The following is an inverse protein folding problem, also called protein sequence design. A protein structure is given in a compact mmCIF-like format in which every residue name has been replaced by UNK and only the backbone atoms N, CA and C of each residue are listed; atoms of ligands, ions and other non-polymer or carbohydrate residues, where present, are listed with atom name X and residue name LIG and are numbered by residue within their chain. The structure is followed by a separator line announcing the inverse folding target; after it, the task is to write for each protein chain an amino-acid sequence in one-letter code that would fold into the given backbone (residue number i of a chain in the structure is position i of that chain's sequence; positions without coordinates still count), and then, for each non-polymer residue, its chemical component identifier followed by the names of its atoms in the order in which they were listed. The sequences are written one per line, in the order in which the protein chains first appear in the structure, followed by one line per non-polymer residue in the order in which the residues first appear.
data_IF_212589715924
#
_entry.id   IF_212589715924
#
_cell.length_a   1.000
_cell.length_b   1.000
_cell.length_c   1.000
_cell.angle_alpha   90.00
_cell.angle_beta   90.00
_cell.angle_gamma   90.00
#
_symmetry.space_group_name_H-M   'P 1'
#
loop_
_entity.id
_entity.type
_entity.pdbx_description
1 polymer ?
#
# COMPACT_ATOMS: atom_id res chain seq x y z
N UNK A 1 8.97 -20.75 19.80
CA UNK A 1 10.59 -20.20 19.93
C UNK A 1 10.90 -19.28 18.21
N UNK A 2 11.16 -18.32 18.69
CA UNK A 2 11.87 -17.13 17.32
C UNK A 2 12.90 -17.85 16.79
N UNK A 3 12.79 -18.52 15.51
CA UNK A 3 13.95 -18.70 14.50
C UNK A 3 14.74 -17.21 14.68
N UNK A 4 15.91 -17.46 15.11
CA UNK A 4 16.95 -16.18 14.59
C UNK A 4 17.28 -16.44 13.03
N UNK A 5 17.03 -15.62 12.33
CA UNK A 5 17.44 -15.60 10.82
C UNK A 5 18.41 -15.81 10.46
N UNK A 6 19.19 -16.19 10.16
CA UNK A 6 20.62 -16.17 9.47
C UNK A 6 21.21 -15.59 8.16
N UNK A 7 21.88 -14.84 7.68
CA UNK A 7 22.05 -14.39 6.56
C UNK A 7 22.31 -15.06 5.20
N UNK A 8 21.90 -16.04 5.49
CA UNK A 8 21.27 -17.20 3.97
C UNK A 8 19.60 -17.14 3.91
N UNK A 9 18.85 -16.66 4.99
CA UNK A 9 17.69 -17.75 5.36
C UNK A 9 16.88 -15.82 4.51
N UNK A 10 15.75 -16.54 3.25
CA UNK A 10 15.04 -15.07 2.76
C UNK A 10 14.29 -14.61 3.87
N UNK A 11 14.23 -12.97 3.83
CA UNK A 11 13.51 -12.45 4.84
C UNK A 11 12.12 -12.07 4.30
N UNK A 12 11.19 -12.48 4.95
CA UNK A 12 9.43 -12.73 5.44
C UNK A 12 9.27 -11.16 5.05
N UNK A 13 8.20 -11.14 3.80
CA UNK A 13 7.93 -9.81 3.71
C UNK A 13 6.46 -9.84 4.07
N UNK A 14 5.73 -9.12 4.41
CA UNK A 14 4.35 -8.46 4.42
C UNK A 14 4.38 -7.46 3.75
N UNK A 15 3.89 -7.38 2.83
CA UNK A 15 4.10 -6.33 1.84
C UNK A 15 2.61 -5.36 1.98
N UNK A 16 3.02 -3.85 2.08
CA UNK A 16 1.37 -3.52 2.54
C UNK A 16 0.24 -2.81 1.54
N UNK A 17 0.39 -3.30 -0.27
CA UNK A 17 -0.55 -2.80 -0.80
C UNK A 17 -0.16 -3.93 -2.31
N UNK A 18 -1.36 -4.09 -2.65
CA UNK A 18 -1.36 -4.60 -4.10
C UNK A 18 -2.30 -5.03 -4.76
N UNK A 19 -2.32 -4.41 -6.25
CA UNK A 19 -3.28 -4.31 -6.65
C UNK A 19 -4.01 -5.41 -7.67
N UNK A 20 -3.50 -6.47 -7.11
CA UNK A 20 -4.12 -7.22 -7.87
C UNK A 20 -5.61 -7.90 -8.27
N UNK A 21 -6.22 -7.57 -6.95
CA UNK A 21 -7.97 -7.87 -7.05
C UNK A 21 -8.42 -6.89 -8.24
N UNK A 22 -8.04 -5.73 -8.57
CA UNK A 22 -8.35 -4.78 -9.57
C UNK A 22 -7.88 -5.02 -10.66
N UNK A 23 -6.76 -5.74 -10.94
CA UNK A 23 -6.24 -5.71 -12.49
C UNK A 23 -6.32 -7.69 -12.97
N UNK A 24 -7.12 -7.87 -11.64
CA UNK A 24 -7.81 -9.72 -12.17
C UNK A 24 -8.93 -9.43 -13.08
N UNK A 25 -9.90 -7.86 -12.10
CA UNK A 25 -11.17 -7.75 -12.62
C UNK A 25 -11.20 -7.51 -14.23
N UNK A 26 -10.58 -6.01 -14.59
CA UNK A 26 -10.24 -5.76 -15.61
C UNK A 26 -9.53 -6.10 -16.41
N UNK A 27 -8.76 -7.67 -16.70
CA UNK A 27 -8.51 -8.72 -17.49
C UNK A 27 -9.18 -10.03 -17.34
N UNK A 28 -10.05 -10.14 -16.90
CA UNK A 28 -11.02 -11.16 -16.85
C UNK A 28 -12.39 -11.20 -15.87
N UNK A 29 -12.64 -10.34 -15.52
CA UNK A 29 -14.17 -9.57 -14.44
C UNK A 29 -14.03 -10.77 -13.05
N UNK A 30 -12.71 -10.89 -12.87
CA UNK A 30 -12.77 -11.86 -11.92
C UNK A 30 -12.79 -13.45 -12.01
N UNK A 31 -12.46 -13.76 -13.14
CA UNK A 31 -12.62 -15.14 -13.51
C UNK A 31 -11.95 -16.03 -13.17
N UNK A 32 -11.43 -16.65 -12.13
CA UNK A 32 -10.19 -17.18 -12.18
C UNK A 32 -9.95 -18.19 -12.76
N UNK A 33 -10.27 -18.82 -13.37
CA UNK A 33 -10.25 -20.09 -14.49
C UNK A 33 -9.45 -18.88 -15.97
N UNK A 34 -9.56 -17.76 -16.37
CA UNK A 34 -9.22 -17.02 -16.92
C UNK A 34 -7.77 -16.80 -16.94
N UNK A 35 -7.50 -16.75 -16.15
CA UNK A 35 -6.26 -15.96 -15.54
C UNK A 35 -5.11 -17.79 -14.43
N UNK A 36 -3.78 -17.38 -14.86
CA UNK A 36 -2.72 -18.49 -14.70
C UNK A 36 -2.36 -18.20 -13.12
N UNK A 37 -2.95 -17.65 -11.95
CA UNK A 37 -1.66 -17.29 -11.22
C UNK A 37 -0.97 -18.69 -10.57
N UNK A 38 -1.54 -20.17 -11.08
CA UNK A 38 -0.46 -20.74 -10.44
C UNK A 38 0.43 -21.23 -10.90
N UNK A 39 0.44 -21.20 -12.41
CA UNK A 39 1.67 -21.33 -13.41
C UNK A 39 2.31 -20.20 -13.73
N UNK A 40 1.94 -19.11 -13.51
CA UNK A 40 2.83 -17.97 -13.99
C UNK A 40 1.76 -16.68 -14.92
N UNK A 41 1.63 -15.57 -14.40
CA UNK A 41 0.71 -15.39 -15.40
C UNK A 41 1.36 -13.80 -15.84
N UNK A 42 2.47 -13.79 -17.03
CA UNK A 42 2.87 -12.53 -17.24
C UNK A 42 1.89 -11.00 -17.73
N UNK A 43 0.65 -10.94 -17.24
CA UNK A 43 -0.49 -10.00 -17.93
C UNK A 43 -0.36 -9.35 -16.46
N UNK A 44 0.39 -10.09 -15.23
CA UNK A 44 0.09 -9.17 -13.96
C UNK A 44 1.39 -9.21 -13.19
N UNK A 45 1.68 -8.29 -12.28
CA UNK A 45 3.16 -8.23 -11.55
C UNK A 45 2.81 -9.28 -10.34
N UNK A 46 2.23 -9.87 -10.06
CA UNK A 46 1.86 -10.92 -8.93
C UNK A 46 1.57 -11.91 -9.44
N UNK A 47 1.88 -12.92 -8.89
CA UNK A 47 1.17 -14.67 -8.93
C UNK A 47 1.66 -15.49 -7.99
N UNK A 48 1.19 -16.42 -7.70
CA UNK A 48 1.99 -17.47 -6.62
C UNK A 48 3.39 -18.04 -6.84
N UNK A 49 4.04 -17.89 -7.97
CA UNK A 49 5.75 -18.41 -7.98
C UNK A 49 6.39 -17.37 -7.53
N UNK A 50 5.85 -15.85 -7.98
CA UNK A 50 6.21 -14.88 -8.03
C UNK A 50 6.68 -14.13 -6.94
N UNK A 51 5.42 -14.50 -5.54
CA UNK A 51 4.94 -14.26 -4.60
C UNK A 51 6.34 -15.01 -3.21
N UNK A 52 6.21 -16.46 -3.75
CA UNK A 52 7.05 -17.25 -3.29
C UNK A 52 8.79 -17.12 -3.40
N UNK A 53 9.16 -16.56 -4.74
CA UNK A 53 10.42 -16.39 -4.67
C UNK A 53 10.63 -14.92 -4.48
N UNK A 54 10.00 -13.98 -4.03
CA UNK A 54 10.01 -12.88 -3.74
C UNK A 54 10.18 -13.20 -1.84
N UNK A 55 9.76 -14.24 -1.68
CA UNK A 55 9.77 -13.99 0.31
C UNK A 55 8.10 -13.43 0.58
N UNK A 56 7.54 -13.10 -0.16
CA UNK A 56 6.27 -12.72 0.07
C UNK A 56 5.34 -13.95 1.23
N UNK A 57 5.32 -13.44 2.86
CA UNK A 57 4.68 -13.97 3.44
C UNK A 57 3.25 -13.75 4.33
N UNK A 58 3.40 -12.39 3.67
CA UNK A 58 2.13 -11.61 3.78
C UNK A 58 1.49 -10.93 2.85
N UNK A 59 0.06 -10.11 2.47
CA UNK A 59 0.31 -9.51 1.53
C UNK A 59 -1.67 -8.82 1.62
N UNK A 60 -1.15 -7.15 1.97
CA UNK A 60 -2.76 -6.50 1.90
C UNK A 60 -3.35 -6.36 0.18
N UNK A 61 -3.90 -7.14 0.03
CA UNK A 61 -4.41 -7.17 -1.28
C UNK A 61 -5.93 -5.61 -1.04
N UNK A 62 -5.58 -4.83 -1.64
CA UNK A 62 -5.73 -3.39 -2.29
C UNK A 62 -7.35 -4.02 -2.60
N UNK A 63 -8.20 -3.60 -1.98
CA UNK A 63 -10.00 -3.06 -2.73
C UNK A 63 -9.78 -2.07 -2.95
N UNK A 64 -9.25 -1.34 -4.08
CA UNK A 64 -9.73 0.05 -5.39
C UNK A 64 -10.54 -0.24 -5.43
N UNK A 65 -11.33 0.77 -5.79
CA UNK A 65 -12.48 1.42 -6.68
C UNK A 65 -12.15 2.65 -7.32
N UNK A 66 -12.17 2.96 -8.75
CA UNK A 66 -11.87 4.31 -9.31
C UNK A 66 -12.99 5.59 -8.67
N UNK A 67 -12.12 6.93 -8.23
CA UNK A 67 -12.90 8.02 -7.64
C UNK A 67 -14.10 8.13 -8.60
N UNK A 68 -14.29 7.84 -9.89
CA UNK A 68 -15.62 7.63 -11.06
C UNK A 68 -16.56 7.04 -10.16
N UNK A 69 -16.33 6.27 -9.57
CA UNK A 69 -17.36 5.41 -8.67
C UNK A 69 -17.69 6.38 -7.69
N UNK A 70 -18.98 6.83 -7.31
CA UNK A 70 -19.20 7.48 -6.29
C UNK A 70 -20.75 7.03 -5.71
N UNK A 71 -21.15 7.31 -4.11
CA UNK A 71 -22.46 6.23 -3.60
C UNK A 71 -22.27 4.97 -3.25
N UNK A 72 -23.48 4.23 -3.41
CA UNK A 72 -23.88 2.88 -3.83
C UNK A 72 -23.00 2.45 -4.78
N UNK A 73 -22.82 2.82 -5.67
CA UNK A 73 -22.27 2.30 -6.67
C UNK A 73 -20.30 1.63 -6.51
N UNK A 74 -19.45 2.89 -5.94
CA UNK A 74 -18.61 2.74 -4.84
C UNK A 74 -18.48 1.56 -4.06
N UNK A 75 -19.66 1.80 -3.09
CA UNK A 75 -19.77 0.46 -1.84
C UNK A 75 -19.72 -0.48 -2.44
N UNK A 76 -20.71 -0.82 -3.22
CA UNK A 76 -21.08 -2.27 -4.21
C UNK A 76 -19.78 -2.75 -5.04
N UNK A 77 -18.91 -2.10 -5.59
CA UNK A 77 -17.93 -2.54 -6.31
C UNK A 77 -16.78 -2.82 -5.52
N UNK A 78 -16.70 -2.02 -3.82
CA UNK A 78 -16.12 -2.12 -3.13
C UNK A 78 -16.41 -3.73 -2.23
N UNK A 79 -17.57 -3.79 -2.51
CA UNK A 79 -17.92 -5.18 -1.28
C UNK A 79 -17.58 -6.24 -2.56
N UNK A 80 -17.41 -6.40 -4.10
CA UNK A 80 -17.58 -6.74 -4.68
C UNK A 80 -15.92 -7.78 -5.06
N UNK A 81 -15.15 -7.01 -4.74
CA UNK A 81 -13.62 -6.91 -4.47
C UNK A 81 -13.44 -7.81 -3.23
N UNK A 82 -14.35 -7.22 -1.96
CA UNK A 82 -13.81 -8.02 -0.63
C UNK A 82 -14.58 -8.93 -1.06
N UNK A 83 -15.56 -9.72 -1.84
CA UNK A 83 -15.81 -11.15 -2.03
C UNK A 83 -14.65 -11.81 -2.58
N UNK A 84 -13.91 -11.33 -4.18
CA UNK A 84 -13.24 -11.57 -4.58
C UNK A 84 -12.06 -12.01 -4.47
N UNK A 85 -11.48 -11.42 -3.12
CA UNK A 85 -10.58 -11.78 -2.24
C UNK A 85 -10.57 -12.98 -1.62
N UNK A 86 -11.89 -13.14 -0.44
CA UNK A 86 -12.49 -14.13 -0.09
C UNK A 86 -12.35 -15.55 -1.09
N UNK A 87 -12.98 -15.23 -2.22
CA UNK A 87 -12.43 -16.33 -3.44
C UNK A 87 -10.93 -16.86 -4.16
N UNK A 88 -10.57 -15.86 -4.02
CA UNK A 88 -8.72 -16.00 -4.00
C UNK A 88 -8.70 -16.65 -3.26
N UNK A 89 -8.52 -16.46 -1.94
CA UNK A 89 -7.92 -16.86 -0.82
C UNK A 89 -8.57 -18.71 -0.63
N UNK A 90 -9.60 -18.47 -0.86
CA UNK A 90 -10.32 -19.83 -1.02
C UNK A 90 -10.09 -21.37 -2.27
N UNK A 91 -9.76 -20.44 -3.42
CA UNK A 91 -9.72 -21.22 -4.48
C UNK A 91 -7.83 -21.63 -4.06
N UNK A 92 -6.55 -20.37 -3.86
CA UNK A 92 -5.38 -21.22 -3.97
C UNK A 92 -5.51 -21.21 -2.34
N UNK A 93 -5.88 -22.05 -1.96
CA UNK A 93 -6.08 -22.41 -0.06
C UNK A 93 -4.95 -23.04 0.57
N UNK A 94 -4.22 -23.79 -0.46
CA UNK A 94 -2.83 -24.63 -0.32
C UNK A 94 -1.49 -23.32 0.01
N UNK A 95 -1.58 -22.23 -0.63
CA UNK A 95 -0.97 -21.17 -0.85
C UNK A 95 -1.34 -20.10 -0.04
N UNK A 96 -2.42 -19.50 0.01
CA UNK A 96 -2.58 -18.22 0.49
C UNK A 96 -3.69 -19.07 1.93
N UNK A 97 -3.89 -17.97 3.25
CA UNK A 97 -4.42 -18.13 3.98
C UNK A 97 -5.02 -16.48 4.64
N UNK A 98 -7.10 -16.36 4.24
CA UNK A 98 -7.21 -15.78 4.48
C UNK A 98 -6.63 -14.64 6.15
N UNK A 99 -6.44 -13.71 6.59
CA UNK A 99 -5.67 -13.44 8.04
C UNK A 99 -7.01 -12.02 8.01
N UNK A 100 -7.52 -11.92 9.59
CA UNK A 100 -8.27 -10.58 10.20
C UNK A 100 -7.25 -10.50 11.27
N UNK A 101 -6.69 -11.31 12.25
CA UNK A 101 -5.53 -10.36 13.11
C UNK A 101 -3.91 -10.76 12.74
N UNK A 102 -3.10 -10.60 13.46
CA UNK A 102 -1.79 -10.79 14.07
C UNK A 102 -1.43 -11.95 14.03
N UNK A 103 -2.06 -13.10 14.36
CA UNK A 103 -2.44 -14.19 15.17
C UNK A 103 -2.50 -15.10 13.94
N UNK A 104 -3.38 -14.66 13.07
CA UNK A 104 -4.01 -15.49 11.64
C UNK A 104 -2.96 -15.62 10.80
N UNK A 105 -2.03 -14.25 11.10
CA UNK A 105 -0.99 -14.36 10.08
C UNK A 105 0.30 -14.97 10.47
N UNK A 106 0.54 -14.82 11.86
CA UNK A 106 1.70 -16.05 12.24
C UNK A 106 1.38 -17.38 12.13
N UNK A 107 -0.13 -17.95 11.92
CA UNK A 107 -0.70 -19.09 11.70
C UNK A 107 -0.44 -19.41 10.70
N UNK A 108 -0.90 -18.59 9.62
CA UNK A 108 -0.72 -18.72 7.84
C UNK A 108 1.19 -18.62 7.73
N UNK A 109 1.96 -18.11 7.97
CA UNK A 109 3.03 -18.31 7.65
C UNK A 109 3.90 -19.79 8.59
N UNK A 110 3.22 -19.76 9.57
CA UNK A 110 3.94 -21.56 10.16
C UNK A 110 3.34 -22.23 9.06
N UNK A 111 2.39 -22.33 8.56
CA UNK A 111 2.19 -23.25 7.53
C UNK A 111 2.78 -22.97 6.40
N UNK A 112 3.48 -22.23 5.80
CA UNK A 112 4.15 -21.99 4.68
C UNK A 112 3.19 -21.36 3.52
N UNK A 113 2.02 -20.77 3.98
CA UNK A 113 1.38 -19.87 3.02
C UNK A 113 1.54 -18.42 3.29
N UNK A 114 1.34 -17.68 2.16
CA UNK A 114 1.10 -16.16 2.11
C UNK A 114 -0.58 -15.88 3.02
N UNK A 115 0.00 -15.13 3.91
CA UNK A 115 -1.45 -14.35 4.65
C UNK A 115 -1.58 -13.37 4.15
N UNK A 116 -3.06 -13.52 3.74
CA UNK A 116 -4.04 -12.35 3.12
C UNK A 116 -5.16 -11.47 3.28
N UNK A 117 -4.59 -10.53 3.42
CA UNK A 117 -5.23 -9.62 4.38
C UNK A 117 -5.76 -8.66 3.54
N UNK A 118 -6.89 -7.67 3.81
CA UNK A 118 -7.68 -6.77 2.99
C UNK A 118 -7.55 -5.76 2.90
N UNK A 119 -6.73 -4.60 2.32
CA UNK A 119 -6.93 -3.27 2.21
C UNK A 119 -7.83 -2.28 1.62
N UNK A 120 -8.59 -1.29 2.47
CA UNK A 120 -10.03 -0.97 1.38
C UNK A 120 -8.95 0.75 0.88
N UNK A 121 -9.29 0.78 -0.66
CA UNK A 121 -8.53 2.20 -0.97
C UNK A 121 -9.15 3.04 -1.72
N UNK A 122 -9.61 4.50 -0.09
CA UNK A 122 -10.33 5.25 -0.83
C UNK A 122 -11.34 5.65 -0.07
N UNK A 123 -11.60 6.60 0.68
CA UNK A 123 -12.75 6.77 1.48
C UNK A 123 -13.92 7.20 0.97
N UNK A 124 -13.89 6.83 -0.40
CA UNK A 124 -15.15 7.36 -1.10
C UNK A 124 -15.71 5.97 -1.13
N UNK A 125 -15.13 4.78 -1.13
CA UNK A 125 -15.62 3.38 -0.64
C UNK A 125 -16.92 3.40 0.40
N UNK A 126 -16.70 4.37 1.47
CA UNK A 126 -17.46 4.05 2.28
C UNK A 126 -18.94 4.98 2.18
N UNK A 127 -18.77 5.60 1.14
CA UNK A 127 -19.84 6.83 1.00
C UNK A 127 -20.33 7.80 1.93
N UNK A 128 -19.10 7.96 3.14
CA UNK A 128 -19.49 8.99 4.16
C UNK A 128 -20.19 8.39 5.25
N UNK A 129 -20.27 6.81 5.70
CA UNK A 129 -20.96 5.78 5.95
C UNK A 129 -20.29 5.01 7.47
N UNK A 130 -20.53 6.07 8.28
CA UNK A 130 -19.73 4.75 9.90
C UNK A 130 -20.17 3.30 9.80
N UNK A 131 -21.73 3.24 9.10
CA UNK A 131 -22.31 1.57 9.01
C UNK A 131 -21.71 0.87 8.13
N UNK A 132 -21.61 1.59 6.98
CA UNK A 132 -20.77 0.94 5.57
C UNK A 132 -19.39 0.40 6.27
N UNK A 133 -18.85 1.36 6.77
CA UNK A 133 -17.48 0.97 7.10
C UNK A 133 -17.05 -0.08 8.35
N UNK A 134 -18.04 0.02 9.37
CA UNK A 134 -18.81 -1.45 10.04
C UNK A 134 -18.96 -2.41 9.32
N UNK A 135 -19.70 -2.48 8.62
CA UNK A 135 -19.88 -3.67 7.73
C UNK A 135 -18.68 -4.03 6.86
N UNK A 136 -17.65 -3.24 6.05
CA UNK A 136 -17.07 -3.88 5.51
C UNK A 136 -15.44 -4.76 6.62
N UNK A 137 -14.98 -3.72 7.68
CA UNK A 137 -14.22 -4.47 8.62
C UNK A 137 -14.87 -5.70 9.13
N UNK A 138 -16.13 -5.62 9.30
CA UNK A 138 -16.61 -7.55 9.55
C UNK A 138 -16.64 -8.23 8.20
N UNK A 139 -16.58 -8.13 7.00
CA UNK A 139 -16.24 -8.63 6.07
C UNK A 139 -14.31 -8.75 5.75
N UNK A 140 -13.94 -8.34 6.40
CA UNK A 140 -12.42 -8.58 7.05
C UNK A 140 -11.49 -7.54 6.27
N UNK A 141 -11.87 -6.15 6.07
CA UNK A 141 -11.22 -5.12 5.89
C UNK A 141 -10.29 -4.79 7.28
N UNK A 142 -8.65 -4.51 6.86
CA UNK A 142 -8.19 -3.96 8.12
C UNK A 142 -7.04 -2.55 7.63
N UNK A 143 -7.23 -2.17 7.03
CA UNK A 143 -6.67 -0.68 6.89
C UNK A 143 -7.95 -0.34 6.00
N UNK A 144 -8.22 1.45 5.82
CA UNK A 144 -8.86 1.96 5.10
C UNK A 144 -8.28 3.26 4.85
N UNK A 145 -7.22 3.40 3.30
CA UNK A 145 -6.99 5.13 2.72
C UNK A 145 -7.53 6.01 3.03
N UNK A 146 -8.04 7.28 3.70
CA UNK A 146 -8.94 8.05 4.20
C UNK A 146 -8.62 8.72 2.85
N UNK A 147 -8.13 8.87 1.51
CA UNK A 147 -8.67 9.01 0.05
C UNK A 147 -7.92 8.69 -1.01
N UNK A 148 -8.04 8.53 -2.09
CA UNK A 148 -7.24 7.79 -3.10
C UNK A 148 -6.98 9.37 -4.01
N UNK A 149 -6.88 9.75 -5.40
CA UNK A 149 -6.16 10.62 -6.06
C UNK A 149 -7.76 11.80 -5.65
N UNK A 150 -8.23 12.02 -5.74
CA UNK A 150 -9.60 12.61 -5.42
C UNK A 150 -10.38 13.40 -3.71
N UNK A 151 -10.86 14.36 -3.49
CA UNK A 151 -11.34 14.56 -2.39
C UNK A 151 -12.42 13.66 -1.87
N UNK A 152 -12.91 13.34 -0.79
CA UNK A 152 -13.67 13.06 -0.06
C UNK A 152 -14.52 14.01 0.52
N UNK A 153 -15.60 14.40 1.06
CA UNK A 153 -16.51 15.20 1.55
C UNK A 153 -16.07 15.35 2.87
N UNK A 154 -14.97 14.65 3.60
CA UNK A 154 -14.64 14.46 4.85
C UNK A 154 -12.81 14.60 5.09
N UNK A 155 -12.05 14.66 3.76
CA UNK A 155 -10.69 14.40 3.72
C UNK A 155 -9.98 15.22 2.22
N UNK A 156 -8.65 15.84 2.25
CA UNK A 156 -8.26 15.95 1.35
C UNK A 156 -7.25 15.11 0.58
N UNK A 157 -7.03 14.87 -0.25
CA UNK A 157 -6.20 14.18 -1.03
C UNK A 157 -4.72 14.86 -1.64
N UNK A 158 -3.97 14.42 -1.81
CA UNK A 158 -2.14 14.77 -1.89
C UNK A 158 -2.48 15.47 -3.09
N UNK A 159 -3.48 14.62 -3.98
CA UNK A 159 -3.17 14.91 -5.53
C UNK A 159 -4.18 15.57 -5.93
N UNK A 160 -5.56 16.34 -5.26
CA UNK A 160 -6.40 17.04 -5.41
C UNK A 160 -6.15 18.76 -4.87
N UNK A 161 -7.11 19.59 -5.53
CA UNK A 161 -7.04 21.21 -4.73
C UNK A 161 -7.74 20.72 -3.04
N UNK A 162 -6.61 21.06 -2.17
CA UNK A 162 -7.21 21.38 -0.78
C UNK A 162 -8.32 22.18 -0.62
N UNK A 163 -9.31 21.27 -0.12
CA UNK A 163 -10.75 22.19 -0.13
C UNK A 163 -10.90 22.20 1.64
N UNK A 164 -10.53 21.67 2.64
CA UNK A 164 -10.75 21.28 4.11
C UNK A 164 -9.69 21.37 5.18
N UNK A 165 -8.09 21.63 4.36
CA UNK A 165 -7.27 21.76 4.87
C UNK A 165 -6.85 20.57 5.82
N UNK A 166 -7.38 19.38 6.42
CA UNK A 166 -7.27 18.40 6.62
C UNK A 166 -8.25 17.54 6.77
N UNK A 167 -9.04 16.74 7.82
CA UNK A 167 -9.76 16.12 8.39
C UNK A 167 -11.31 17.44 8.82
N UNK A 168 -12.30 17.00 8.42
CA UNK A 168 -13.64 17.52 8.89
C UNK A 168 -14.02 17.00 9.97
N UNK A 169 -15.13 17.49 10.70
CA UNK A 169 -15.55 16.52 12.09
C UNK A 169 -16.13 15.13 11.51
N UNK A 170 -16.16 14.74 10.19
CA UNK A 170 -16.71 13.43 10.15
C UNK A 170 -15.44 12.79 10.24
N UNK A 171 -14.13 12.98 9.12
CA UNK A 171 -13.49 12.39 8.80
C UNK A 171 -12.49 12.36 10.38
N UNK A 172 -12.42 12.99 10.93
CA UNK A 172 -12.27 12.34 12.67
C UNK A 172 -13.19 11.46 13.12
N UNK A 173 -14.13 11.78 12.57
CA UNK A 173 -15.05 10.36 13.50
C UNK A 173 -14.70 8.92 13.04
N UNK A 174 -14.69 9.02 11.11
CA UNK A 174 -13.77 8.23 10.91
C UNK A 174 -12.68 7.42 11.51
N UNK A 175 -11.87 8.76 11.52
CA UNK A 175 -10.53 7.81 12.45
C UNK A 175 -10.77 7.27 13.24
N UNK A 176 -11.11 7.70 14.45
CA UNK A 176 -12.08 7.13 16.02
C UNK A 176 -12.60 5.87 15.80
N UNK A 177 -13.71 5.99 14.60
CA UNK A 177 -14.35 4.65 14.58
C UNK A 177 -13.32 3.48 14.09
N UNK A 178 -12.78 3.59 12.96
CA UNK A 178 -11.68 2.89 12.85
C UNK A 178 -10.78 2.17 13.57
N UNK A 179 -9.99 3.36 14.63
CA UNK A 179 -9.31 2.81 16.11
C UNK A 179 -10.21 1.88 16.85
N UNK A 180 -11.75 1.99 17.03
CA UNK A 180 -12.00 1.38 17.93
C UNK A 180 -12.66 -0.44 17.22
N UNK A 181 -12.53 -0.15 15.96
CA UNK A 181 -13.00 -1.53 15.31
C UNK A 181 -11.32 -2.54 15.35
N UNK A 182 -10.27 -1.64 15.56
CA UNK A 182 -9.25 -2.29 15.42
C UNK A 182 -8.80 -2.32 14.02
N UNK A 183 -8.83 -1.38 13.31
CA UNK A 183 -8.68 -1.36 11.83
C UNK A 183 -7.62 -0.13 11.57
N UNK A 184 -6.81 -0.35 10.91
CA UNK A 184 -5.68 0.65 10.52
C UNK A 184 -5.99 1.89 9.67
N UNK A 185 -5.78 2.94 10.36
CA UNK A 185 -5.85 4.09 9.51
C UNK A 185 -4.61 4.41 8.71
N UNK A 186 -4.98 3.91 7.26
CA UNK A 186 -4.01 4.48 6.49
C UNK A 186 -3.90 5.72 5.65
N UNK A 187 -2.75 6.17 5.55
CA UNK A 187 -2.65 7.71 5.26
C UNK A 187 -1.63 8.13 3.96
N UNK A 188 -1.37 6.78 3.11
CA UNK A 188 -0.92 6.80 1.65
C UNK A 188 -2.35 7.67 0.72
N UNK A 189 -2.02 8.32 0.00
CA UNK A 189 -3.11 9.12 -0.80
C UNK A 189 -3.53 10.67 -0.12
N UNK A 190 -3.02 10.70 1.22
CA UNK A 190 -3.79 12.17 1.76
C UNK A 190 -2.54 12.96 2.14
N UNK A 191 -3.44 14.17 1.58
CA UNK A 191 -3.41 15.99 2.18
C UNK A 191 -2.22 15.74 3.15
N UNK A 192 -1.12 16.89 3.07
CA UNK A 192 -0.11 16.69 4.68
C UNK A 192 -1.21 17.21 5.75
N UNK A 193 -2.12 18.20 5.42
CA UNK A 193 -3.12 17.94 6.65
C UNK A 193 -3.99 17.00 7.32
N UNK A 194 -4.49 16.49 6.62
CA UNK A 194 -4.78 15.10 6.99
C UNK A 194 -3.90 14.29 7.69
N UNK A 195 -2.64 13.92 6.90
CA UNK A 195 -1.26 12.94 7.86
C UNK A 195 -1.24 13.75 9.17
N UNK A 196 -1.05 15.07 9.46
CA UNK A 196 -0.92 15.44 10.18
C UNK A 196 -2.42 15.38 11.34
N UNK A 197 -3.70 16.06 11.03
CA UNK A 197 -4.65 15.76 11.59
C UNK A 197 -5.48 14.34 12.31
N UNK A 198 -4.87 13.29 10.69
CA UNK A 198 -5.01 12.02 11.62
C UNK A 198 -4.21 11.51 12.68
N UNK A 199 -2.80 11.94 12.85
CA UNK A 199 -1.84 11.08 13.90
C UNK A 199 -2.28 11.94 15.03
N UNK A 200 -2.98 13.22 15.10
CA UNK A 200 -3.27 13.67 16.41
C UNK A 200 -4.78 13.42 16.81
N UNK A 201 -5.57 12.63 15.87
CA UNK A 201 -6.95 12.10 16.38
C UNK A 201 -6.60 10.64 17.06
N UNK A 202 -5.72 10.07 16.36
CA UNK A 202 -5.19 8.64 16.43
C UNK A 202 -4.88 7.91 17.68
N UNK A 203 -5.44 7.01 18.38
CA UNK A 203 -5.22 6.38 19.60
C UNK A 203 -4.50 5.24 19.27
N UNK A 204 -4.34 4.83 18.15
CA UNK A 204 -3.80 3.72 17.75
C UNK A 204 -2.82 3.23 16.76
N UNK A 205 -1.59 3.14 16.39
CA UNK A 205 -0.82 3.14 15.11
C UNK A 205 -1.25 3.21 14.11
N UNK A 206 -1.00 4.20 13.02
CA UNK A 206 -1.07 4.80 11.71
C UNK A 206 -0.32 3.79 10.65
N UNK A 207 -0.73 3.84 9.05
CA UNK A 207 0.27 3.01 8.01
C UNK A 207 0.07 4.36 7.58
N UNK A 208 1.39 4.30 6.66
CA UNK A 208 1.31 4.35 4.85
C UNK A 208 1.70 3.36 4.32
N UNK A 209 0.82 2.81 3.76
CA UNK A 209 0.71 1.26 3.13
C UNK A 209 1.25 1.14 2.49
N UNK A 210 1.78 2.39 1.29
CA UNK A 210 2.42 2.09 0.40
C UNK A 210 2.92 4.20 -0.34
N UNK A 211 3.71 4.54 0.62
CA UNK A 211 4.05 6.09 0.45
C UNK A 211 5.95 6.02 0.91
N UNK A 212 6.59 6.88 -0.12
CA UNK A 212 8.14 6.92 0.35
C UNK A 212 8.48 8.22 0.80
N UNK A 213 10.03 9.02 0.70
CA UNK A 213 10.16 10.00 1.80
C UNK A 213 10.06 11.04 0.71
N UNK A 214 9.25 12.00 1.15
CA UNK A 214 9.48 13.59 0.13
C UNK A 214 10.48 14.10 0.37
N UNK A 215 11.84 14.05 1.52
CA UNK A 215 12.85 14.80 1.14
C UNK A 215 13.97 14.29 0.00
N UNK A 216 13.63 13.18 -0.31
CA UNK A 216 14.69 12.38 -1.55
C UNK A 216 14.14 12.79 -2.66
N UNK A 217 12.37 12.81 -2.79
CA UNK A 217 11.77 12.94 -4.19
C UNK A 217 10.48 13.55 -3.70
N UNK A 218 10.61 14.86 -4.46
CA UNK A 218 9.48 16.04 -4.34
C UNK A 218 8.12 15.67 -4.77
N UNK A 219 6.79 14.78 -4.33
CA UNK A 219 6.27 14.44 -4.90
C UNK A 219 5.16 14.58 -3.90
N UNK A 220 4.13 14.59 -4.00
CA UNK A 220 3.01 14.61 -3.08
C UNK A 220 2.56 13.75 -2.37
N UNK A 221 2.29 12.64 -2.66
CA UNK A 221 2.36 11.29 -2.89
C UNK A 221 3.23 10.73 -1.77
N UNK A 222 4.64 11.26 -1.80
CA UNK A 222 5.41 10.85 -0.82
C UNK A 222 5.40 11.57 0.88
N UNK A 223 5.65 11.16 1.91
CA UNK A 223 5.56 12.11 3.17
C UNK A 223 6.57 12.75 4.12
N UNK A 224 6.70 13.72 4.49
CA UNK A 224 7.31 14.99 4.51
C UNK A 224 7.93 14.27 6.04
N UNK A 225 9.12 15.16 6.05
CA UNK A 225 10.10 14.76 7.70
C UNK A 225 9.06 14.91 8.66
N UNK A 226 8.48 15.98 8.70
CA UNK A 226 7.62 16.28 10.11
C UNK A 226 6.72 15.51 10.29
N UNK A 227 6.12 14.71 9.49
CA UNK A 227 5.24 13.65 9.81
C UNK A 227 5.71 12.31 10.13
N UNK A 228 6.66 11.72 9.67
CA UNK A 228 7.83 10.59 9.38
C UNK A 228 8.08 10.59 11.10
N UNK A 229 8.69 11.99 11.73
CA UNK A 229 9.20 12.02 12.69
C UNK A 229 8.23 11.85 13.90
N UNK A 230 7.18 11.88 13.56
CA UNK A 230 5.77 11.41 14.88
C UNK A 230 5.28 10.21 14.68
N UNK A 231 5.97 9.56 13.67
CA UNK A 231 5.80 7.89 13.63
C UNK A 231 5.83 7.09 14.90
N UNK A 232 7.05 7.78 15.76
CA UNK A 232 7.59 6.42 16.94
C UNK A 232 6.95 6.98 18.18
N UNK A 233 5.85 8.22 18.41
CA UNK A 233 5.12 8.74 19.54
C UNK A 233 3.95 7.82 18.76
N UNK A 234 3.11 7.88 17.54
CA UNK A 234 1.83 7.39 17.30
C UNK A 234 2.19 5.79 17.19
N UNK A 235 3.12 4.71 17.40
CA UNK A 235 3.67 3.25 16.96
C UNK A 235 3.45 2.69 15.49
N UNK A 236 3.28 3.77 14.44
CA UNK A 236 2.93 3.61 13.12
C UNK A 236 4.08 3.06 12.43
N UNK A 237 4.11 2.92 11.01
CA UNK A 237 5.06 2.27 9.90
C UNK A 237 4.28 3.46 8.87
N UNK A 238 6.23 3.64 8.01
CA UNK A 238 6.26 3.67 7.04
C UNK A 238 6.21 2.87 5.90
N UNK A 239 5.55 2.36 4.85
CA UNK A 239 5.66 1.39 4.26
C UNK A 239 6.31 1.56 2.77
N UNK A 240 7.53 1.67 2.18
CA UNK A 240 8.17 2.14 0.96
C UNK A 240 7.54 1.58 0.09
N UNK A 241 7.24 2.85 -0.94
CA UNK A 241 6.97 1.98 -2.16
C UNK A 241 7.90 2.27 -3.14
N UNK A 242 7.65 1.36 -4.49
CA UNK A 242 8.56 1.21 -5.20
C UNK A 242 8.20 1.46 -6.68
N UNK A 243 7.31 2.49 -6.97
CA UNK A 243 7.09 3.05 -7.96
C UNK A 243 7.84 4.19 -8.28
N UNK A 244 8.35 4.15 -9.36
CA UNK A 244 9.62 4.70 -9.87
C UNK A 244 9.29 6.27 -9.79
N UNK A 245 8.26 7.02 -9.49
CA UNK A 245 7.88 8.57 -9.82
C UNK A 245 7.97 9.13 -8.09
N UNK A 246 7.54 8.01 -7.18
CA UNK A 246 7.92 8.30 -5.67
C UNK A 246 9.53 8.02 -5.25
N UNK A 247 10.41 7.52 -6.40
CA UNK A 247 11.90 7.27 -5.83
C UNK A 247 12.55 8.12 -6.70
N UNK A 248 12.50 8.52 -7.82
CA UNK A 248 12.92 9.15 -8.30
C UNK A 248 12.72 10.99 -8.85
N UNK A 249 13.21 11.73 -8.18
CA UNK A 249 13.15 13.44 -9.02
C UNK A 249 12.66 12.92 -10.14
N UNK A 250 13.89 12.82 -11.25
CA UNK A 250 13.84 12.76 -12.59
C UNK A 250 12.50 11.87 -13.36
N UNK A 251 11.81 11.30 -12.24
CA UNK A 251 11.04 10.18 -12.63
C UNK A 251 9.51 11.37 -12.42
N UNK A 252 9.77 12.00 -10.80
CA UNK A 252 8.32 12.90 -10.67
C UNK A 252 8.36 13.86 -11.55
N UNK A 253 9.49 15.05 -12.47
CA UNK A 253 9.11 15.24 -13.14
C UNK A 253 8.68 14.77 -15.02
N UNK A 254 9.04 14.05 -15.31
CA UNK A 254 8.39 13.64 -16.05
C UNK A 254 7.41 12.96 -15.95
N UNK A 255 6.64 12.40 -14.89
CA UNK A 255 5.62 12.60 -14.76
C UNK A 255 4.28 13.56 -14.56
N UNK A 256 4.74 14.28 -13.79
CA UNK A 256 4.23 16.18 -13.99
C UNK A 256 3.88 16.36 -15.11
N UNK A 257 4.81 16.31 -15.82
CA UNK A 257 4.95 16.55 -17.39
C UNK A 257 3.51 15.93 -18.01
N UNK A 258 3.58 14.80 -17.60
CA UNK A 258 2.68 13.84 -18.27
C UNK A 258 0.97 14.35 -17.97
N UNK A 259 0.77 15.05 -16.93
CA UNK A 259 -0.37 15.64 -15.71
C UNK A 259 -0.65 16.52 -16.85
N UNK A 260 0.47 17.64 -17.20
CA UNK A 260 0.18 18.88 -17.29
C UNK A 260 -0.39 18.39 -19.27
N UNK A 261 0.01 17.56 -19.82
CA UNK A 261 -0.33 17.18 -20.87
C UNK A 261 -1.53 16.49 -20.90
N UNK A 262 -1.83 15.90 -19.96
CA UNK A 262 -3.40 15.13 -20.01
C UNK A 262 -4.20 16.68 -19.75
N UNK A 263 -4.06 17.62 -18.66
CA UNK A 263 -4.91 18.55 -18.38
C UNK A 263 -4.86 19.72 -19.87
N UNK A 264 -4.01 20.22 -20.30
CA UNK A 264 -3.85 20.63 -21.53
C UNK A 264 -4.48 20.04 -23.07
N UNK A 265 -5.22 18.72 -22.94
CA UNK A 265 -6.00 17.91 -23.83
C UNK A 265 -7.20 17.75 -23.35
N UNK A 266 -7.78 18.55 -22.11
CA UNK A 266 -8.77 18.57 -21.27
C UNK A 266 -9.41 17.20 -20.38
N UNK A 267 -8.68 16.63 -20.49
CA UNK A 267 -8.75 15.47 -19.70
C UNK A 267 -8.00 15.41 -18.11
N UNK A 268 -8.61 15.10 -17.72
CA UNK A 268 -8.67 15.05 -15.77
C UNK A 268 -6.92 14.00 -15.39
N UNK A 269 -6.14 15.39 -14.75
CA UNK A 269 -4.98 14.53 -14.30
C UNK A 269 -4.92 13.41 -13.28
N UNK A 270 -6.47 13.47 -12.24
CA UNK A 270 -6.36 12.94 -11.34
C UNK A 270 -7.02 11.32 -11.62
N UNK A 271 -7.24 11.18 -12.73
CA UNK A 271 -7.32 9.78 -13.14
C UNK A 271 -6.50 9.20 -13.78
N UNK A 272 -6.12 7.49 -13.40
CA UNK A 272 -5.18 7.33 -14.36
C UNK A 272 -5.75 6.51 -15.53
N UNK A 273 -7.12 6.48 -15.71
CA UNK A 273 -7.21 5.95 -17.36
C UNK A 273 -7.32 7.44 -18.21
N UNK A 274 -6.75 8.35 -17.81
CA UNK A 274 -6.41 9.18 -18.65
C UNK A 274 -5.52 9.63 -18.74
N UNK A 275 -4.35 9.43 -17.52
CA UNK A 275 -3.18 9.48 -17.60
C UNK A 275 -2.23 8.67 -18.12
N UNK A 276 -2.39 7.42 -17.53
CA UNK A 276 -1.98 6.47 -18.36
C UNK A 276 -1.74 5.99 -20.12
N UNK A 277 -2.69 6.45 -20.59
CA UNK A 277 -2.31 6.45 -22.20
C UNK A 277 -1.44 7.62 -22.63
N UNK A 278 -1.26 8.28 -21.51
CA UNK A 278 -0.38 9.55 -22.01
C UNK A 278 0.97 9.47 -21.72
N UNK A 279 1.38 8.26 -20.40
CA UNK A 279 2.40 7.84 -20.19
C UNK A 279 2.94 7.02 -20.82
N UNK A 280 2.37 6.09 -21.09
CA UNK A 280 2.70 5.00 -22.51
C UNK A 280 3.04 5.88 -23.95
N UNK A 281 2.37 6.97 -24.44
CA UNK A 281 2.88 7.51 -25.60
C UNK A 281 4.03 8.36 -25.54
N UNK A 282 4.47 8.26 -24.20
CA UNK A 282 5.73 9.67 -23.76
C UNK A 282 6.67 8.51 -23.24
N UNK A 283 6.53 7.00 -23.25
CA UNK A 283 7.46 6.02 -22.49
C UNK A 283 8.93 6.34 -23.22
N UNK A 284 9.01 6.63 -24.34
CA UNK A 284 10.62 6.58 -24.94
C UNK A 284 11.07 8.55 -24.14
N UNK A 285 10.77 9.15 -23.66
CA UNK A 285 10.55 10.51 -23.18
C UNK A 285 11.17 10.29 -21.78
N UNK A 286 10.86 8.86 -21.16
CA UNK A 286 10.85 8.41 -19.75
C UNK A 286 12.47 8.18 -19.15
N UNK A 287 13.03 8.78 -18.44
CA UNK A 287 14.31 8.63 -17.87
C UNK A 287 14.79 7.11 -17.22
N UNK A 288 16.07 6.70 -17.67
CA UNK A 288 15.99 5.38 -17.15
C UNK A 288 15.47 5.10 -15.62
N UNK A 289 15.09 3.90 -15.60
CA UNK A 289 14.92 2.95 -14.34
C UNK A 289 15.42 3.61 -13.35
N UNK A 290 14.71 3.75 -12.24
CA UNK A 290 15.64 3.97 -10.95
C UNK A 290 16.09 2.88 -10.72
N UNK A 291 16.74 2.44 -9.77
CA UNK A 291 17.72 1.05 -9.43
C UNK A 291 17.35 1.08 -8.08
N UNK A 292 17.26 -0.29 -7.59
CA UNK A 292 17.66 -0.88 -6.02
C UNK A 292 17.78 -0.04 -4.96
N UNK A 293 19.00 0.63 -5.50
CA UNK A 293 19.72 1.83 -4.99
C UNK A 293 19.36 2.73 -4.44
N UNK A 294 17.68 3.26 -4.80
CA UNK A 294 17.65 4.15 -4.85
C UNK A 294 16.33 4.25 -4.20
N UNK A 295 15.51 2.40 -4.12
CA UNK A 295 14.51 2.35 -2.85
C UNK A 295 15.37 2.13 -1.67
N UNK A 296 16.47 1.46 -1.80
CA UNK A 296 17.54 1.33 -0.50
C UNK A 296 17.48 2.94 0.39
N UNK A 297 17.72 3.85 -0.07
CA UNK A 297 17.59 5.29 0.29
C UNK A 297 16.47 5.90 0.73
N UNK A 298 15.35 5.49 -0.11
CA UNK A 298 13.84 6.13 0.61
C UNK A 298 13.86 4.85 2.03
N UNK A 299 14.36 3.62 1.91
CA UNK A 299 14.37 2.84 3.25
C UNK A 299 15.51 3.48 4.23
N UNK A 300 16.45 3.91 3.91
CA UNK A 300 17.61 4.51 4.46
C UNK A 300 16.70 5.82 5.37
N UNK A 301 16.35 6.56 4.77
CA UNK A 301 15.86 8.01 5.13
C UNK A 301 14.77 7.60 6.00
N UNK A 302 13.97 6.82 5.83
CA UNK A 302 12.59 6.95 6.68
C UNK A 302 13.16 6.07 7.95
N UNK A 303 14.15 5.15 7.88
CA UNK A 303 14.72 4.41 9.03
C UNK A 303 16.04 5.57 9.92
N UNK A 304 16.35 6.36 9.43
CA UNK A 304 16.93 7.19 9.89
C UNK A 304 15.99 8.89 10.85
N UNK A 305 15.32 9.11 9.74
CA UNK A 305 13.83 9.98 10.53
C UNK A 305 12.96 9.23 11.67
N UNK A 306 12.37 8.68 11.12
CA UNK A 306 11.66 7.91 12.39
C UNK A 306 11.88 6.33 13.06
N UNK A 307 13.21 6.25 12.84
CA UNK A 307 13.74 4.66 13.53
C UNK A 307 13.08 3.35 12.87
N UNK A 308 14.08 2.85 13.14
CA UNK A 308 14.22 1.22 12.24
C UNK A 308 12.69 0.59 12.67
N UNK A 309 12.06 1.23 13.75
CA UNK A 309 10.32 0.07 14.10
C UNK A 309 9.34 0.62 13.22
N UNK A 310 9.54 1.70 12.50
CA UNK A 310 8.76 2.89 12.28
C UNK A 310 8.82 2.32 10.53
N UNK A 311 9.67 1.53 9.71
CA UNK A 311 10.29 1.69 8.07
C UNK A 311 9.49 0.15 8.15
N UNK A 312 8.61 -0.02 6.90
CA UNK A 312 8.16 -1.32 6.16
C UNK A 312 8.02 -0.71 4.72
N UNK A 313 7.67 -2.33 4.21
CA UNK A 313 7.77 -2.34 2.27
C UNK A 313 6.51 -2.41 1.54
N UNK A 314 6.06 -1.61 0.84
CA UNK A 314 4.43 -1.63 0.46
C UNK A 314 4.66 -1.26 -1.15
N UNK A 315 4.55 -2.61 -1.66
CA UNK A 315 5.61 -2.48 -3.51
C UNK A 315 4.43 -1.59 -3.86
N UNK A 316 3.08 -1.17 -4.00
CA UNK A 316 2.15 -1.21 -5.19
C UNK A 316 2.18 -1.76 -6.21
N UNK A 317 2.30 -2.98 -5.70
CA UNK A 317 2.75 -4.12 -7.81
C UNK A 317 0.87 -4.09 -7.96
N UNK A 318 0.60 -3.98 -9.37
CA UNK A 318 -0.24 -4.56 -10.29
C UNK A 318 -1.23 -3.32 -10.10
N UNK A 319 -1.00 -1.86 -9.35
CA UNK A 319 -1.36 -0.48 -8.80
C UNK A 319 -0.61 0.41 -10.34
N UNK A 320 0.80 0.21 -10.08
CA UNK A 320 1.54 1.38 -10.95
C UNK A 320 2.38 0.12 -12.18
N UNK A 321 2.88 1.11 -13.44
CA UNK A 321 3.23 0.69 -14.42
C UNK A 321 5.27 0.65 -14.69
N UNK A 322 5.58 1.70 -13.34
CA UNK A 322 6.96 1.71 -13.42
C UNK A 322 7.71 1.46 -12.29
N UNK A 323 8.67 0.69 -12.59
CA UNK A 323 9.59 0.26 -11.20
C UNK A 323 10.83 0.28 -11.29
N UNK A 324 11.62 0.07 -10.06
CA UNK A 324 13.11 0.23 -10.43
C UNK A 324 13.10 -1.45 -11.22
N UNK A 325 14.61 -1.07 -11.64
CA UNK A 325 15.40 -2.37 -12.70
C UNK A 325 15.43 -3.21 -11.86
N UNK A 326 14.92 -4.60 -12.33
CA UNK A 326 14.84 -5.76 -11.23
C UNK A 326 14.21 -6.05 -9.80
N UNK A 327 13.12 -4.90 -10.10
CA UNK A 327 12.38 -5.16 -8.98
C UNK A 327 10.83 -4.32 -10.16
N UNK A 328 10.56 -5.17 -11.20
CA UNK A 328 9.42 -4.87 -11.98
C UNK A 328 7.97 -5.75 -11.49
N UNK A 329 8.10 -7.09 -11.02
CA UNK A 329 7.44 -7.50 -9.79
C UNK A 329 7.67 -7.74 -8.51
N UNK A 330 6.58 -9.02 -7.82
CA UNK A 330 6.97 -8.92 -6.61
C UNK A 330 7.92 -10.03 -6.59
N UNK A 331 8.71 -10.26 -7.36
CA UNK A 331 9.74 -11.33 -7.00
C UNK A 331 11.33 -10.35 -6.78
N UNK A 332 11.10 -8.82 -7.10
CA UNK A 332 11.86 -8.05 -6.58
C UNK A 332 12.63 -7.75 -4.99
N UNK A 333 11.74 -8.06 -4.34
CA UNK A 333 11.93 -8.29 -2.97
C UNK A 333 13.75 -8.39 -2.57
N UNK A 334 13.79 -9.79 -3.09
CA UNK A 334 15.75 -10.02 -2.38
C UNK A 334 16.84 -9.33 -2.56
N UNK A 335 16.50 -8.64 -3.98
CA UNK A 335 16.97 -7.65 -4.22
C UNK A 335 17.27 -6.46 -3.20
N UNK A 336 16.30 -5.86 -2.77
CA UNK A 336 16.29 -4.49 -1.99
C UNK A 336 17.23 -5.29 -0.59
N UNK A 337 16.89 -6.20 -0.39
CA UNK A 337 16.94 -6.47 1.02
C UNK A 337 19.01 -7.26 0.79
N UNK A 338 18.86 -7.34 -0.14
CA UNK A 338 20.89 -7.62 -0.88
C UNK A 338 21.53 -6.40 -0.93
N UNK A 339 20.91 -5.70 -0.79
CA UNK A 339 21.72 -4.21 -1.38
C UNK A 339 21.55 -3.98 0.34
N UNK A 340 20.28 -3.34 1.17
CA UNK A 340 20.58 -3.24 2.24
C UNK A 340 21.28 -3.88 3.21
N UNK A 341 21.43 -5.28 3.01
CA UNK A 341 22.80 -6.01 3.46
C UNK A 341 24.30 -5.36 2.94
N UNK A 342 24.17 -5.21 2.19
CA UNK A 342 25.72 -4.66 1.31
C UNK A 342 26.06 -2.88 2.03
N UNK A 343 25.08 -2.09 2.63
CA UNK A 343 24.12 -1.00 3.37
C UNK A 343 24.89 -1.32 4.81
N UNK A 344 24.64 -2.82 5.49
CA UNK A 344 25.85 -2.99 6.69
C UNK A 344 24.12 -3.58 7.91
N UNK A 345 22.67 -3.69 7.00
CA UNK A 345 21.88 -3.55 7.83
C UNK A 345 21.89 -5.38 7.86
N UNK A 346 22.09 -5.59 9.62
CA UNK A 346 21.99 -7.15 10.10
C UNK A 346 20.16 -7.59 9.78
N UNK A 347 20.40 -9.14 9.93
CA UNK A 347 19.30 -9.97 9.78
C UNK A 347 18.21 -9.83 10.14
N UNK A 348 18.39 -9.21 11.37
CA UNK A 348 17.47 -8.85 12.79
C UNK A 348 16.70 -7.20 11.88
N UNK A 349 17.70 -6.36 11.46
CA UNK A 349 17.20 -4.97 10.77
C UNK A 349 16.33 -5.43 9.80
N UNK A 350 16.71 -6.37 9.05
CA UNK A 350 15.88 -6.79 7.76
C UNK A 350 14.50 -7.60 8.17
N UNK A 351 15.04 -8.40 9.15
CA UNK A 351 13.45 -9.19 9.48
C UNK A 351 12.27 -7.98 10.38
N UNK A 352 12.68 -7.04 10.84
CA UNK A 352 11.48 -5.94 11.26
C UNK A 352 11.36 -5.09 9.67
N UNK A 353 12.09 -4.51 8.99
CA UNK A 353 11.58 -4.07 7.76
C UNK A 353 11.05 -4.93 6.93
N UNK A 354 10.75 -6.21 6.59
CA UNK A 354 10.23 -7.10 5.57
C UNK A 354 8.76 -7.15 6.79
N UNK A 355 8.76 -7.43 7.93
CA UNK A 355 7.56 -7.51 8.33
C UNK A 355 6.98 -7.46 9.50
N UNK A 356 8.51 -7.57 10.72
CA UNK A 356 8.13 -7.40 11.85
C UNK A 356 7.49 -6.11 12.36
N UNK A 357 7.94 -5.13 11.69
CA UNK A 357 7.63 -3.70 12.13
C UNK A 357 6.14 -3.65 12.06
N UNK A 358 5.25 -4.07 11.05
CA UNK A 358 4.18 -3.95 10.09
C UNK A 358 3.00 -5.03 11.57
N UNK A 359 3.57 -5.88 11.83
CA UNK A 359 2.91 -7.21 12.84
C UNK A 359 3.31 -6.49 14.60
N UNK A 360 4.28 -5.77 14.63
CA UNK A 360 3.84 -5.59 15.94
C UNK A 360 2.69 -4.23 15.81
N UNK A 361 2.97 -3.44 14.81
CA UNK A 361 2.00 -2.23 14.44
C UNK A 361 0.70 -2.43 14.66
N UNK A 362 0.50 -4.15 13.83
CA UNK A 362 -1.04 -4.75 13.69
C UNK A 362 -1.44 -5.18 14.86
N UNK A 363 -0.54 -6.20 16.39
CA UNK A 363 -1.13 -5.95 17.68
C UNK A 363 -1.26 -5.14 18.26
N UNK A 364 -0.42 -4.05 18.22
CA UNK A 364 -0.98 -2.82 19.07
C UNK A 364 -2.11 -2.08 18.59
N UNK A 365 -2.40 -1.91 17.00
CA UNK A 365 -3.72 -1.39 16.98
C UNK A 365 -5.05 -2.44 17.04
N UNK A 366 -4.47 -4.09 17.69
CA UNK A 366 -6.08 -4.71 18.05
C UNK A 366 -6.13 -4.29 19.59
N UNK A 367 -4.80 -4.20 20.27
CA UNK A 367 -4.51 -4.01 21.61
C UNK A 367 -5.32 -2.80 21.60
N UNK A 368 -5.21 -2.03 20.99
CA UNK A 368 -6.05 -0.27 21.07
C UNK A 368 -7.61 -0.63 21.17
N UNK A 369 -8.09 -1.39 20.06
CA UNK A 369 -9.49 -1.47 19.74
C UNK A 369 -10.39 -2.09 21.23
N UNK A 370 -11.24 -1.08 21.46
CA UNK A 370 -12.44 -1.24 22.82
C UNK A 370 -13.60 -1.44 22.08
#
# INVERSE_FOLDING_TARGET
MTHTLTDEDPVPVLDGHNDLPWAVRELCAYDLDAISLVAGEPRVQTDLPRLRAGGVSGQFWSVFVPCSLTGEAAVRATYEQIDFVHRLAATYVADLALCRTAEDVDAAVATGRVASLIGMEGGHSIDSSLDVLRSMHERGARYLTLTHNENVPWADSATDVPVLGGLSELGRDVVREMNRLGMFVDLSHVADGVMRDALDVSGAPVIFSHSSARALTDHPRNVPDDVLAQLPGNGGVCMVSFVSFFLSQRWADWYFEALDVAASRGLDPRRFEDVDPILRERSRLAPPAPTVADAADHVEHVREVAGLAHVGVGGDYDGASYFPAGMEDVSGYPLLFEELRRRGWSSSDLAQLGSGNVLRAMRDMEEAAQ
#
